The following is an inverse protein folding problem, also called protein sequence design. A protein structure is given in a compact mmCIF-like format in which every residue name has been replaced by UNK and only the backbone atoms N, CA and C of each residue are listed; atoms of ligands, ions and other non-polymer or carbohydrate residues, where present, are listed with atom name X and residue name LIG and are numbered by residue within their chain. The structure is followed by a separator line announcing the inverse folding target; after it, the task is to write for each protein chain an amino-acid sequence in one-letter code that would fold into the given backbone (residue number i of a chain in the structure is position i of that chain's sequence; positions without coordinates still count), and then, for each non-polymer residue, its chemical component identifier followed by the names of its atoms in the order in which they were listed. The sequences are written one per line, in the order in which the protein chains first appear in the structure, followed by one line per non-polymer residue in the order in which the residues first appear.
data_IF_434442236480
#
_entry.id   IF_434442236480
#
_cell.length_a   1.000
_cell.length_b   1.000
_cell.length_c   1.000
_cell.angle_alpha   90.00
_cell.angle_beta   90.00
_cell.angle_gamma   90.00
#
_symmetry.space_group_name_H-M   'P 1'
#
loop_
_entity.id
_entity.type
_entity.pdbx_description
1 polymer ?
#
# COMPACT_ATOMS: atom_id res chain seq x y z
N UNK A 1 -17.23 16.29 -17.88
CA UNK A 1 -16.27 15.78 -16.74
C UNK A 1 -17.09 14.98 -15.87
N UNK A 2 -16.25 13.64 -16.55
CA UNK A 2 -16.51 12.19 -15.73
C UNK A 2 -15.37 12.58 -14.41
N UNK A 3 -15.97 12.25 -13.53
CA UNK A 3 -15.71 12.13 -12.44
C UNK A 3 -14.85 10.82 -12.22
N UNK A 4 -15.39 9.40 -12.54
CA UNK A 4 -15.14 8.33 -12.47
C UNK A 4 -15.09 7.75 -13.86
N UNK A 5 -14.28 6.78 -13.93
CA UNK A 5 -13.97 5.46 -14.99
C UNK A 5 -15.23 4.61 -14.99
N UNK A 6 -15.27 3.94 -13.74
CA UNK A 6 -15.64 2.86 -13.20
C UNK A 6 -16.79 3.28 -11.81
N UNK A 7 -17.42 1.88 -11.56
CA UNK A 7 -18.64 2.51 -10.38
C UNK A 7 -19.15 0.75 -10.38
N UNK A 8 -18.80 0.45 -8.81
CA UNK A 8 -19.08 -0.92 -8.15
C UNK A 8 -20.12 -0.98 -7.49
N UNK A 9 -21.01 -1.40 -7.41
CA UNK A 9 -22.32 -1.41 -6.35
C UNK A 9 -21.78 -2.96 -5.52
N UNK A 10 -21.69 -2.45 -4.53
CA UNK A 10 -20.92 -3.39 -3.11
C UNK A 10 -21.54 -3.48 -1.96
N UNK A 11 -23.13 -3.44 -2.01
CA UNK A 11 -24.15 -3.90 -1.14
C UNK A 11 -24.54 -2.38 -0.27
N UNK A 12 -24.70 -2.85 0.86
CA UNK A 12 -25.88 -2.07 1.96
C UNK A 12 -24.88 -0.90 2.03
N UNK A 13 -25.34 0.29 3.03
CA UNK A 13 -24.79 0.84 3.57
C UNK A 13 -23.67 0.99 4.49
N UNK A 14 -22.40 1.31 4.32
CA UNK A 14 -21.21 0.52 5.05
C UNK A 14 -20.58 0.29 4.22
N UNK A 15 -20.83 -1.05 3.00
CA UNK A 15 -20.20 -1.50 2.39
C UNK A 15 -18.93 -0.93 1.80
N UNK A 16 -19.27 0.22 1.24
CA UNK A 16 -17.97 0.79 0.48
C UNK A 16 -16.98 1.29 1.03
N UNK A 17 -17.00 1.87 2.37
CA UNK A 17 -16.47 2.25 3.17
C UNK A 17 -15.46 0.97 3.48
N UNK A 18 -16.10 -0.11 3.72
CA UNK A 18 -15.22 -1.30 3.78
C UNK A 18 -14.19 -1.45 2.83
N UNK A 19 -14.60 -1.35 1.46
CA UNK A 19 -14.06 -2.51 0.42
C UNK A 19 -13.38 -0.97 0.54
N UNK A 20 -13.08 0.49 0.80
CA UNK A 20 -12.16 1.50 0.01
C UNK A 20 -10.83 0.94 1.39
N UNK A 21 -11.73 0.96 2.82
CA UNK A 21 -10.38 0.30 3.56
C UNK A 21 -9.91 -1.02 3.58
N UNK A 22 -10.37 -1.98 3.25
CA UNK A 22 -9.60 -3.11 2.39
C UNK A 22 -8.63 -2.96 1.45
N UNK A 23 -8.80 -1.89 0.17
CA UNK A 23 -7.73 -1.54 -0.54
C UNK A 23 -6.57 -0.88 -0.02
N UNK A 24 -7.15 0.22 1.08
CA UNK A 24 -6.15 1.17 1.87
C UNK A 24 -5.28 0.02 2.65
N UNK A 25 -5.48 -1.05 3.52
CA UNK A 25 -4.72 -2.11 3.86
C UNK A 25 -3.83 -2.44 2.90
N UNK A 26 -4.15 -3.15 1.98
CA UNK A 26 -3.71 -3.80 1.09
C UNK A 26 -2.34 -2.85 0.53
N UNK A 27 -2.98 -1.50 -0.02
CA UNK A 27 -1.55 -0.65 -0.21
C UNK A 27 -0.56 -0.77 0.51
N UNK A 28 -0.86 -0.36 2.17
CA UNK A 28 -0.19 -0.03 3.12
C UNK A 28 0.50 -0.83 3.42
N UNK A 29 0.19 -2.27 3.56
CA UNK A 29 1.25 -3.19 3.49
C UNK A 29 2.45 -3.60 2.35
N UNK A 30 1.89 -3.29 1.26
CA UNK A 30 2.50 -3.49 0.30
C UNK A 30 3.70 -2.58 0.31
N UNK A 31 3.66 -0.93 0.23
CA UNK A 31 4.42 -0.41 0.55
C UNK A 31 5.34 -0.52 1.56
N UNK A 32 5.10 -0.85 2.57
CA UNK A 32 6.25 -1.36 3.76
C UNK A 32 6.85 -2.26 3.36
N UNK A 33 6.19 -3.75 2.73
CA UNK A 33 7.18 -4.49 2.02
C UNK A 33 8.03 -4.09 0.91
N UNK A 34 7.49 -3.64 0.17
CA UNK A 34 8.83 -2.83 -0.59
C UNK A 34 9.83 -1.69 -0.15
N UNK A 35 9.17 -0.77 0.81
CA UNK A 35 10.68 -0.25 1.26
C UNK A 35 11.25 -1.20 2.09
N UNK A 36 11.08 -2.69 2.89
CA UNK A 36 11.92 -3.16 3.29
C UNK A 36 12.62 -4.11 2.31
N UNK A 37 12.04 -4.58 1.20
CA UNK A 37 12.71 -5.19 0.27
C UNK A 37 13.76 -4.29 -0.62
N UNK A 38 13.64 -3.40 -0.86
CA UNK A 38 14.60 -2.14 -1.44
C UNK A 38 16.04 -2.28 -0.56
N UNK A 39 15.68 -1.93 0.73
CA UNK A 39 16.41 -1.49 1.67
C UNK A 39 17.50 -2.74 1.89
N UNK A 40 16.64 -4.06 2.14
CA UNK A 40 17.46 -5.21 2.11
C UNK A 40 18.50 -5.69 1.08
N UNK A 41 17.96 -5.22 -0.54
CA UNK A 41 18.58 -5.46 -1.60
C UNK A 41 20.09 -4.42 -1.69
N UNK A 42 19.70 -3.16 -1.13
CA UNK A 42 20.95 -2.17 -0.44
C UNK A 42 21.43 -2.94 0.41
N UNK A 43 21.23 -3.21 1.81
CA UNK A 43 22.48 -3.86 2.37
C UNK A 43 22.82 -4.96 2.05
N UNK A 44 22.59 -5.74 1.30
CA UNK A 44 22.99 -6.79 0.71
C UNK A 44 24.02 -6.59 -0.74
N UNK A 45 24.17 -5.05 -1.11
CA UNK A 45 24.92 -4.70 -2.52
C UNK A 45 24.95 -5.19 -3.02
N UNK A 46 23.40 -4.67 -3.55
CA UNK A 46 22.83 -4.81 -4.85
C UNK A 46 22.59 -3.61 -5.61
N UNK A 47 23.05 -3.46 -7.01
CA UNK A 47 22.77 -2.65 -7.64
C UNK A 47 21.52 -1.92 -7.92
N UNK A 48 21.36 -0.65 -7.21
CA UNK A 48 20.19 0.06 -7.11
C UNK A 48 19.20 -0.04 -8.45
N UNK A 49 20.01 -0.21 -9.30
CA UNK A 49 19.41 -0.42 -10.64
C UNK A 49 18.69 -1.86 -11.21
N UNK A 50 19.46 -2.67 -10.60
CA UNK A 50 18.95 -4.09 -10.74
C UNK A 50 17.87 -4.56 -9.43
N UNK A 51 17.82 -3.77 -8.53
CA UNK A 51 16.71 -3.78 -7.29
C UNK A 51 15.47 -2.91 -8.46
N UNK A 52 15.47 -2.26 -8.94
CA UNK A 52 14.61 -1.50 -9.46
C UNK A 52 13.91 -2.26 -10.84
N UNK A 53 15.01 -2.28 -11.83
CA UNK A 53 14.04 -4.04 -13.05
C UNK A 53 13.44 -4.70 -11.89
N UNK A 54 14.48 -5.65 -10.89
CA UNK A 54 13.27 -6.54 -10.54
C UNK A 54 11.79 -5.92 -10.24
N UNK A 55 11.72 -4.94 -9.29
CA UNK A 55 10.67 -5.05 -8.63
C UNK A 55 9.38 -4.42 -9.52
N UNK A 56 10.16 -3.60 -10.48
CA UNK A 56 9.29 -2.37 -11.43
C UNK A 56 8.78 -3.22 -12.67
N UNK A 57 9.89 -4.39 -13.23
CA UNK A 57 9.69 -4.54 -14.39
C UNK A 57 9.49 -6.16 -14.43
N UNK A 58 10.30 -7.12 -13.61
CA UNK A 58 10.70 -8.49 -13.78
C UNK A 58 9.14 -9.39 -12.72
N UNK A 59 9.34 -8.72 -11.78
CA UNK A 59 8.55 -9.41 -10.43
C UNK A 59 6.89 -9.68 -10.87
N UNK A 60 6.56 -11.32 -10.47
CA UNK A 60 5.01 -11.17 -10.79
C UNK A 60 4.18 -10.36 -9.53
N UNK A 61 5.09 -9.70 -8.76
CA UNK A 61 4.50 -9.01 -7.55
C UNK A 61 4.60 -7.39 -7.98
N UNK A 62 4.91 -6.73 -9.37
CA UNK A 62 4.46 -5.69 -9.70
C UNK A 62 3.71 -4.77 -9.84
N UNK A 63 3.31 -3.44 -9.60
CA UNK A 63 1.89 -3.12 -9.33
C UNK A 63 2.31 -1.56 -10.21
N UNK A 64 1.30 -1.12 -10.85
CA UNK A 64 1.32 0.55 -10.95
C UNK A 64 1.86 0.73 -9.55
N UNK A 65 1.54 0.65 -8.27
CA UNK A 65 2.38 1.13 -7.45
C UNK A 65 3.97 0.95 -7.31
N UNK A 66 4.65 0.09 -8.03
CA UNK A 66 5.84 -0.17 -7.39
C UNK A 66 6.73 0.58 -8.38
N UNK A 67 6.16 0.88 -9.59
CA UNK A 67 6.78 1.63 -10.84
C UNK A 67 6.61 2.97 -10.21
N UNK A 68 5.99 3.64 -9.49
CA UNK A 68 6.08 5.18 -8.76
C UNK A 68 6.45 4.99 -7.61
N UNK A 69 6.47 3.93 -6.72
CA UNK A 69 7.07 4.02 -5.45
C UNK A 69 8.75 3.51 -5.37
N UNK A 70 9.28 2.52 -5.83
CA UNK A 70 10.50 1.80 -5.80
C UNK A 70 11.62 3.13 -6.00
N UNK A 71 11.28 3.72 -7.19
CA UNK A 71 12.20 4.80 -7.35
C UNK A 71 12.45 5.54 -6.56
N UNK A 72 10.73 6.03 -5.75
CA UNK A 72 11.51 7.19 -4.88
C UNK A 72 12.04 6.52 -3.38
N UNK A 73 11.59 5.70 -3.05
CA UNK A 73 12.14 4.55 -2.24
C UNK A 73 13.53 4.81 -2.38
N UNK A 74 14.36 4.25 -3.16
CA UNK A 74 15.32 3.87 -3.66
C UNK A 74 16.79 5.22 -3.51
N UNK A 75 16.03 6.62 -3.83
CA UNK A 75 16.13 8.21 -3.46
C UNK A 75 16.10 8.37 -1.81
N UNK A 76 15.55 7.79 -0.69
CA UNK A 76 15.13 8.55 0.22
C UNK A 76 14.06 9.64 0.32
N UNK A 77 13.78 9.41 -0.98
CA UNK A 77 12.73 10.46 -0.93
C UNK A 77 10.77 10.06 -0.76
N UNK A 78 11.06 10.35 0.86
CA UNK A 78 9.94 10.12 1.85
C UNK A 78 8.69 11.14 1.40
N UNK A 79 8.80 12.68 0.67
CA UNK A 79 8.03 13.55 0.76
C UNK A 79 6.56 13.52 0.76
N UNK A 80 6.29 12.37 0.40
CA UNK A 80 4.46 11.93 0.31
C UNK A 80 4.60 11.93 2.08
N UNK A 81 4.73 12.68 3.07
CA UNK A 81 4.52 12.58 4.50
C UNK A 81 2.87 12.37 4.59
N UNK A 82 2.26 12.80 3.67
CA UNK A 82 0.72 12.04 3.69
C UNK A 82 0.09 11.22 3.55
N UNK A 83 0.62 10.15 2.97
CA UNK A 83 -0.06 8.63 2.57
C UNK A 83 0.29 7.91 4.17
N UNK A 84 1.53 8.38 4.81
CA UNK A 84 1.67 7.34 6.02
C UNK A 84 0.69 7.88 7.12
N UNK A 85 0.46 9.33 7.31
CA UNK A 85 -0.31 9.75 8.11
C UNK A 85 -1.68 9.27 7.68
N UNK A 86 -1.91 9.45 6.68
CA UNK A 86 -3.30 8.91 6.10
C UNK A 86 -3.37 7.97 6.53
N UNK A 87 -2.63 6.46 6.35
CA UNK A 87 -2.28 4.88 6.08
C UNK A 87 -2.97 4.35 8.14
N UNK A 88 -1.72 5.57 8.50
CA UNK A 88 -2.38 4.69 9.94
C UNK A 88 -3.82 5.79 10.56
N UNK A 89 -4.21 6.90 10.00
CA UNK A 89 -5.57 7.32 10.38
C UNK A 89 -6.69 6.48 9.81
N UNK A 90 -6.37 5.91 8.44
CA UNK A 90 -6.99 4.57 8.04
C UNK A 90 -6.81 3.33 8.81
N UNK A 91 -5.69 2.88 9.49
CA UNK A 91 -5.49 2.01 10.33
C UNK A 91 -6.39 1.72 11.38
N UNK A 92 -6.27 3.10 12.27
CA UNK A 92 -7.18 3.27 13.27
C UNK A 92 -8.54 3.38 12.45
N UNK A 93 -9.08 3.34 11.82
CA UNK A 93 -10.55 3.56 11.72
C UNK A 93 -10.59 1.96 11.13
N UNK A 94 -10.04 1.38 10.57
CA UNK A 94 -9.79 -0.50 10.38
C UNK A 94 -9.78 -0.73 11.60
N UNK A 95 -9.31 -0.34 12.56
CA UNK A 95 -9.38 -1.68 14.03
C UNK A 95 -10.62 -0.94 14.55
N UNK A 96 -10.82 0.34 14.14
CA UNK A 96 -12.37 0.74 15.12
C UNK A 96 -13.37 0.03 14.42
N UNK A 97 -13.40 -0.46 13.09
CA UNK A 97 -14.14 -1.31 11.85
C UNK A 97 -14.47 -2.94 12.62
N UNK A 98 -13.43 -3.31 12.53
CA UNK A 98 -12.64 -4.82 13.23
C UNK A 98 -13.10 -4.65 14.57
N UNK A 99 -13.30 -4.48 15.66
CA UNK A 99 -13.29 -4.45 16.64
C UNK A 99 -14.95 -4.22 16.47
N UNK A 100 -15.86 -3.35 16.06
CA UNK A 100 -17.54 -3.29 15.90
C UNK A 100 -17.53 -4.79 15.28
N UNK A 101 -16.87 -5.46 14.50
CA UNK A 101 -17.29 -6.40 13.51
C UNK A 101 -16.96 -7.93 14.00
N UNK A 102 -16.51 -7.72 15.09
CA UNK A 102 -15.68 -8.77 15.98
C UNK A 102 -14.73 -9.56 15.08
N UNK A 103 -14.00 -9.22 14.02
CA UNK A 103 -12.93 -9.77 13.04
C UNK A 103 -11.79 -9.51 13.35
N UNK A 104 -10.84 -10.36 13.94
CA UNK A 104 -9.65 -10.56 14.15
C UNK A 104 -8.62 -9.91 12.69
N UNK A 105 -8.20 -8.85 13.03
CA UNK A 105 -7.28 -8.26 12.09
C UNK A 105 -5.61 -8.26 12.43
N UNK A 106 -4.63 -9.17 12.27
CA UNK A 106 -3.41 -9.77 13.19
C UNK A 106 -2.43 -8.36 12.23
N UNK A 107 -2.73 -8.15 11.07
CA UNK A 107 -1.61 -7.46 10.31
C UNK A 107 -2.33 -5.40 10.95
N UNK A 108 -3.41 -4.82 11.80
CA UNK A 108 -3.92 -3.96 12.06
C UNK A 108 -3.59 -3.92 13.35
N UNK A 109 -2.70 -5.41 14.38
CA UNK A 109 -2.77 -4.39 15.82
C UNK A 109 -1.28 -4.14 16.00
#
# INVERSE_FOLDING_TARGET
HHISREVLHVGPNGAGLSLKLVHKLTLGSYVVALSEAVHFGLEAGLEPSLIEKLLVSLSSVRSPNSAIKVPKILRSDYATQFSLKHMIKDLSIIEGEARRQHSSMPLGS
#
